data_IF_112269224005
#
_entry.id   IF_112269224005
#
_cell.length_a   1.000
_cell.length_b   1.000
_cell.length_c   1.000
_cell.angle_alpha   90.00
_cell.angle_beta   90.00
_cell.angle_gamma   90.00
#
_symmetry.space_group_name_H-M   'P 1'
#
loop_
_entity.id
_entity.type
_entity.pdbx_description
1 polymer ?
#
# COMPACT_ATOMS: atom_id res chain seq x y z
N UNK A 1 2.54 -0.66 -3.04
CA UNK A 1 1.17 -0.23 -4.44
C UNK A 1 -0.05 -0.05 -3.64
N UNK A 2 -0.22 -0.61 -2.53
CA UNK A 2 -1.66 -0.82 -1.95
C UNK A 2 -2.11 0.06 -1.29
N UNK A 3 -1.33 1.18 -0.45
CA UNK A 3 -2.00 2.50 -0.12
C UNK A 3 -2.10 3.28 -1.08
N UNK A 4 -1.67 3.66 -2.56
CA UNK A 4 -1.94 4.26 -3.69
C UNK A 4 -2.97 3.20 -4.36
N UNK A 5 -3.46 1.84 -4.36
CA UNK A 5 -4.78 2.35 -4.55
C UNK A 5 -5.98 2.32 -3.31
N UNK A 6 -5.39 2.45 -2.02
CA UNK A 6 -6.22 2.98 -0.79
C UNK A 6 -6.72 4.45 -0.97
N UNK A 7 -6.17 5.34 -1.49
CA UNK A 7 -5.49 6.78 -2.24
C UNK A 7 -6.78 6.69 -3.46
N UNK A 8 -6.49 6.07 -4.64
CA UNK A 8 -7.48 5.89 -5.68
C UNK A 8 -8.90 5.76 -5.58
N UNK A 9 -9.17 4.38 -4.70
CA UNK A 9 -10.11 4.23 -4.15
C UNK A 9 -10.89 5.16 -3.51
N UNK A 10 -10.20 5.82 -2.14
CA UNK A 10 -11.33 7.14 -1.75
C UNK A 10 -11.27 8.59 -2.83
N UNK A 11 -10.52 8.61 -3.85
CA UNK A 11 -11.02 9.68 -4.74
C UNK A 11 -11.86 8.96 -5.50
N UNK A 12 -11.98 8.17 -6.15
CA UNK A 12 -12.89 7.92 -7.11
C UNK A 12 -13.92 7.79 -5.98
N UNK A 13 -14.56 7.49 -4.89
CA UNK A 13 -15.80 7.52 -3.81
C UNK A 13 -16.03 8.92 -3.55
N UNK A 14 -15.58 9.79 -3.10
CA UNK A 14 -15.63 11.05 -3.31
C UNK A 14 -15.76 11.80 -4.76
N UNK A 15 -15.31 11.15 -5.54
CA UNK A 15 -15.82 11.34 -6.91
C UNK A 15 -16.97 11.32 -7.60
N UNK A 16 -17.88 10.04 -6.96
CA UNK A 16 -18.74 9.69 -6.94
C UNK A 16 -19.40 8.99 -8.07
N UNK A 17 -18.88 8.43 -9.00
CA UNK A 17 -18.45 8.18 -10.64
C UNK A 17 -17.31 7.49 -11.16
N UNK A 18 -16.99 7.11 -12.24
CA UNK A 18 -16.40 6.23 -12.50
C UNK A 18 -14.92 7.79 -13.20
N UNK A 19 -13.95 7.44 -12.89
CA UNK A 19 -12.88 8.32 -13.36
C UNK A 19 -12.83 7.82 -14.80
N UNK A 20 -13.08 9.73 -15.78
CA UNK A 20 -12.14 9.41 -17.14
C UNK A 20 -10.64 9.56 -17.22
N UNK A 21 -10.13 9.98 -15.69
CA UNK A 21 -8.58 10.11 -16.21
C UNK A 21 -8.18 10.28 -14.42
N UNK A 22 -7.18 9.57 -14.14
CA UNK A 22 -6.27 9.28 -13.04
C UNK A 22 -5.13 10.17 -12.83
N UNK A 23 -4.65 10.89 -12.50
CA UNK A 23 -3.19 11.68 -11.78
C UNK A 23 -2.87 11.04 -10.22
N UNK A 24 -1.95 10.75 -10.26
CA UNK A 24 -0.93 10.22 -9.52
C UNK A 24 0.17 10.77 -8.69
N UNK A 25 0.67 11.65 -7.88
CA UNK A 25 1.66 12.43 -7.22
C UNK A 25 2.10 11.90 -5.91
N UNK A 26 3.65 11.30 -6.77
CA UNK A 26 4.12 10.09 -5.48
C UNK A 26 5.81 10.36 -4.72
N UNK A 27 5.70 10.73 -3.55
CA UNK A 27 7.11 11.13 -2.90
C UNK A 27 8.01 9.93 -3.85
N UNK A 28 9.44 9.93 -3.87
CA UNK A 28 10.11 8.88 -4.40
C UNK A 28 10.64 7.99 -3.91
N UNK A 29 10.47 7.97 -2.51
CA UNK A 29 10.07 6.43 -1.85
C UNK A 29 8.93 5.80 -1.85
N UNK A 30 7.79 6.60 -2.27
CA UNK A 30 6.65 5.06 -2.54
C UNK A 30 6.93 5.00 -4.09
N UNK A 31 7.30 6.13 -4.61
CA UNK A 31 7.93 5.69 -6.50
C UNK A 31 8.54 4.07 -6.11
N UNK A 32 9.59 4.45 -5.98
CA UNK A 32 10.65 3.58 -5.61
C UNK A 32 10.32 2.42 -5.17
N UNK A 33 9.53 2.23 -4.12
CA UNK A 33 8.83 0.99 -3.17
C UNK A 33 8.14 0.34 -3.97
N UNK A 34 7.23 1.43 -4.89
CA UNK A 34 5.85 0.26 -5.38
C UNK A 34 6.36 -0.30 -6.89
N UNK A 35 7.12 0.38 -7.82
CA UNK A 35 7.48 0.25 -9.19
C UNK A 35 7.62 -1.48 -9.33
N UNK A 36 7.81 -2.10 -8.93
CA UNK A 36 8.74 -3.52 -8.89
C UNK A 36 7.71 -4.37 -8.05
N UNK A 37 6.61 -4.06 -7.26
CA UNK A 37 5.75 -4.51 -6.34
C UNK A 37 4.75 -5.18 -7.13
N UNK A 38 4.51 -6.74 -7.04
CA UNK A 38 3.17 -7.63 -7.54
C UNK A 38 2.19 -7.06 -7.06
N UNK A 39 1.13 -7.09 -7.49
CA UNK A 39 -0.71 -7.09 -6.53
C UNK A 39 -1.29 -8.52 -7.30
N UNK A 40 -1.69 -8.64 -5.92
CA UNK A 40 -1.92 -9.95 -5.98
C UNK A 40 -3.25 -10.48 -6.58
N UNK A 41 -3.65 -11.28 -7.19
CA UNK A 41 -4.42 -11.85 -7.87
C UNK A 41 -4.56 -11.53 -9.27
N UNK A 42 -3.68 -10.42 -9.41
CA UNK A 42 -3.72 -10.28 -11.03
C UNK A 42 -2.88 -10.81 -12.18
N UNK A 43 -1.45 -11.09 -11.62
CA UNK A 43 -0.30 -11.66 -12.08
C UNK A 43 0.61 -10.33 -12.71
N UNK A 44 0.33 -9.17 -12.26
CA UNK A 44 1.14 -8.15 -12.53
C UNK A 44 1.49 -7.49 -11.81
N UNK A 45 2.64 -6.20 -12.07
CA UNK A 45 3.14 -5.63 -11.65
C UNK A 45 3.50 -4.15 -11.44
N UNK A 46 3.40 -3.90 -10.48
CA UNK A 46 3.35 -2.31 -10.18
C UNK A 46 2.10 -0.94 -10.01
N UNK A 47 2.20 -0.05 -10.59
CA UNK A 47 1.45 0.72 -9.55
C UNK A 47 0.17 1.14 -10.93
N UNK A 48 0.46 1.13 -12.31
CA UNK A 48 -1.06 1.38 -13.00
C UNK A 48 -2.11 0.49 -12.93
N UNK A 49 -2.12 -1.16 -12.53
CA UNK A 49 -2.89 -1.97 -12.40
C UNK A 49 -3.34 -1.41 -10.99
N UNK A 50 -2.39 -1.41 -9.77
CA UNK A 50 -3.34 -0.87 -8.59
C UNK A 50 -4.19 0.24 -8.64
N UNK A 51 -3.26 0.69 -8.92
CA UNK A 51 -4.65 2.61 -9.32
C UNK A 51 -5.72 2.45 -10.26
N UNK A 52 -5.35 1.35 -11.16
CA UNK A 52 -7.04 0.67 -11.75
C UNK A 52 -7.82 0.34 -10.91
N UNK A 53 -7.35 -0.72 -10.50
CA UNK A 53 -8.56 -1.44 -9.75
C UNK A 53 -8.90 -0.33 -8.29
N UNK A 54 -7.98 0.19 -7.59
CA UNK A 54 -8.21 0.91 -6.78
C UNK A 54 -9.74 2.31 -7.52
N UNK A 55 -9.53 2.05 -8.46
CA UNK A 55 -10.78 3.27 -9.41
C UNK A 55 -12.20 2.71 -9.29
N UNK A 56 -12.07 1.40 -9.75
CA UNK A 56 -12.74 0.78 -10.28
C UNK A 56 -13.68 -0.43 -9.15
N UNK A 57 -13.14 -0.74 -8.42
CA UNK A 57 -13.85 -1.65 -7.27
C UNK A 57 -13.54 -1.12 -6.30
N UNK A 58 -12.40 -0.43 -5.63
CA UNK A 58 -11.53 -0.57 -4.32
C UNK A 58 -12.54 -0.04 -3.68
N UNK A 59 -12.74 -0.53 -2.39
CA UNK A 59 -13.66 0.46 -0.87
C UNK A 59 -12.71 0.73 -0.01
N UNK A 60 -12.66 2.26 0.23
CA UNK A 60 -11.50 2.87 1.04
C UNK A 60 -11.69 2.35 2.73
N UNK A 61 -12.77 2.16 2.78
CA UNK A 61 -13.31 1.16 4.12
C UNK A 61 -12.14 -0.15 4.75
N UNK A 62 -11.63 -0.51 3.81
CA UNK A 62 -11.32 -2.09 3.60
C UNK A 62 -9.55 -1.87 3.64
N UNK A 63 -9.46 0.13 3.90
CA UNK A 63 -7.99 0.10 4.38
C UNK A 63 -6.88 -0.61 3.25
N UNK A 64 -6.24 -1.77 3.50
CA UNK A 64 -4.72 -2.06 3.01
C UNK A 64 -5.37 -3.01 2.11
N UNK A 65 -6.78 -3.90 2.91
CA UNK A 65 -7.32 -5.14 1.98
C UNK A 65 -8.16 -4.12 0.85
N UNK A 66 -8.05 -3.03 0.54
CA UNK A 66 -8.76 -2.10 -0.82
C UNK A 66 -9.11 -3.17 -1.88
N UNK A 67 -8.21 -3.98 -2.26
CA UNK A 67 -8.33 -4.62 -3.72
C UNK A 67 -9.15 -6.29 -3.48
N UNK A 68 -9.47 -6.75 -2.08
CA UNK A 68 -9.56 -8.00 -2.03
C UNK A 68 -11.21 -8.30 -2.79
N UNK A 69 -12.15 -7.69 -2.87
CA UNK A 69 -13.12 -7.45 -4.09
C UNK A 69 -12.65 -7.93 -5.56
N UNK A 70 -11.24 -8.13 -5.64
CA UNK A 70 -11.00 -8.37 -6.98
C UNK A 70 -11.34 -9.59 -8.07
N UNK A 71 -12.04 -9.30 -9.09
CA UNK A 71 -12.41 -10.27 -10.05
C UNK A 71 -12.03 -10.31 -10.97
N UNK A 72 -12.11 -11.88 -11.76
CA UNK A 72 -11.26 -11.17 -13.42
C UNK A 72 -11.93 -10.05 -14.32
N UNK A 73 -13.36 -9.74 -13.98
CA UNK A 73 -13.92 -8.91 -14.89
C UNK A 73 -13.33 -7.36 -14.84
N UNK A 74 -13.43 -7.01 -13.14
CA UNK A 74 -12.43 -5.96 -12.71
C UNK A 74 -10.76 -6.07 -13.32
N UNK A 75 -10.21 -6.99 -13.43
CA UNK A 75 -8.97 -7.17 -13.78
C UNK A 75 -8.79 -6.40 -15.41
N UNK A 76 -9.95 -7.56 -15.77
CA UNK A 76 -10.13 -6.68 -17.32
C UNK A 76 -9.99 -5.81 -17.59
N UNK A 77 -11.10 -5.29 -17.12
CA UNK A 77 -11.51 -3.58 -17.10
C UNK A 77 -10.29 -2.86 -16.91
N UNK A 78 -9.55 -3.24 -15.45
CA UNK A 78 -8.17 -2.23 -15.44
C UNK A 78 -6.97 -2.51 -16.14
N UNK A 79 -7.01 -3.63 -16.95
CA UNK A 79 -6.00 -3.72 -18.03
C UNK A 79 -6.84 -2.14 -19.12
N UNK A 80 -7.87 -2.17 -19.46
CA UNK A 80 -8.42 -1.60 -21.03
C UNK A 80 -7.95 -0.33 -19.83
N UNK A 81 -8.22 0.25 -18.80
CA UNK A 81 -8.00 1.58 -18.43
C UNK A 81 -6.33 1.73 -18.43
N UNK A 82 -5.62 0.89 -18.29
CA UNK A 82 -4.02 1.08 -18.31
C UNK A 82 -3.56 1.55 -20.26
N UNK A 83 -4.41 0.38 -21.29
CA UNK A 83 -4.24 0.70 -22.42
C UNK A 83 -4.98 2.11 -22.89
N UNK A 84 -5.69 2.49 -22.22
CA UNK A 84 -6.65 3.74 -22.69
C UNK A 84 -5.89 4.92 -21.92
N UNK A 85 -4.35 4.81 -21.14
CA UNK A 85 -3.72 5.94 -20.84
C UNK A 85 -4.38 6.57 -19.98
N UNK A 86 -5.22 6.41 -19.12
CA UNK A 86 -6.15 7.15 -18.39
C UNK A 86 -5.26 7.63 -17.01
N UNK A 87 -4.32 6.68 -17.03
CA UNK A 87 -3.49 7.18 -15.54
C UNK A 87 -2.01 7.55 -15.80
N UNK A 88 -2.13 8.67 -15.07
CA UNK A 88 -1.24 9.25 -15.06
C UNK A 88 0.04 9.44 -13.79
N UNK A 89 1.56 8.93 -13.52
CA UNK A 89 1.71 8.54 -13.09
C UNK A 89 2.80 9.52 -12.30
N UNK A 90 3.58 10.62 -11.72
CA UNK A 90 4.47 11.64 -11.38
C UNK A 90 5.03 11.57 -10.01
N UNK A 91 6.36 11.96 -10.52
CA UNK A 91 7.19 11.96 -9.26
C UNK A 91 6.63 13.46 -8.65
N UNK A 92 6.96 13.40 -7.03
CA UNK A 92 6.41 14.67 -6.55
C UNK A 92 7.73 15.32 -5.81
N UNK A 93 8.38 16.56 -6.23
CA UNK A 93 9.88 17.49 -5.30
C UNK A 93 8.82 17.92 -4.19
N UNK A 94 9.86 17.49 -2.92
CA UNK A 94 9.50 18.50 -1.46
C UNK A 94 8.44 18.63 -1.06
N UNK A 95 8.30 17.13 -0.94
CA UNK A 95 7.16 16.36 0.23
C UNK A 95 7.83 15.38 0.81
N UNK A 96 6.94 14.61 1.64
CA UNK A 96 7.33 14.05 2.98
C UNK A 96 7.50 12.53 1.90
N UNK A 97 8.90 11.49 3.03
CA UNK A 97 9.12 10.42 2.82
C UNK A 97 7.76 9.67 2.53
N UNK A 98 6.35 9.44 2.82
CA UNK A 98 5.35 8.85 2.66
C UNK A 98 4.32 10.20 2.49
N UNK A 99 4.14 10.41 0.77
CA UNK A 99 3.46 11.01 0.29
C UNK A 99 2.47 10.41 -0.73
N UNK A 100 1.25 10.40 -0.61
CA UNK A 100 0.90 9.68 -2.39
C UNK A 100 -0.23 10.85 -2.08
N UNK A 101 -0.51 11.38 -3.15
CA UNK A 101 -1.61 12.53 -4.18
C UNK A 101 -2.30 11.84 -5.03
N UNK A 102 -4.02 11.60 -4.77
CA UNK A 102 -4.62 11.15 -5.97
C UNK A 102 -5.56 12.20 -6.33
N UNK A 103 -5.91 12.54 -7.84
CA UNK A 103 -6.97 13.24 -8.51
C UNK A 103 -7.49 12.31 -9.63
N UNK A 104 -8.10 12.32 -9.41
CA UNK A 104 -9.68 11.64 -10.36
C UNK A 104 -10.55 12.69 -10.97
N UNK A 105 -10.92 12.71 -11.96
CA UNK A 105 -11.70 13.81 -13.06
C UNK A 105 -12.65 12.62 -14.12
N UNK A 106 -14.14 13.36 -14.15
CA UNK A 106 -14.76 13.15 -15.21
C UNK A 106 -15.42 14.18 -15.87
N UNK A 107 -15.76 14.36 -16.71
CA UNK A 107 -16.48 15.47 -17.90
C UNK A 107 -16.00 16.88 -16.61
N UNK A 108 -16.86 17.25 -15.86
CA UNK A 108 -16.55 18.77 -15.01
C UNK A 108 -16.18 18.28 -13.30
N UNK A 109 -16.38 16.77 -12.94
CA UNK A 109 -16.23 16.61 -12.07
C UNK A 109 -14.89 16.26 -11.33
N UNK A 110 -14.34 16.77 -10.09
CA UNK A 110 -13.08 16.73 -9.67
C UNK A 110 -12.97 16.24 -8.30
N UNK A 111 -12.45 15.36 -7.85
CA UNK A 111 -11.89 14.74 -6.30
C UNK A 111 -10.60 15.12 -6.31
N UNK A 112 -9.61 15.24 -5.16
CA UNK A 112 -8.75 15.07 -4.84
C UNK A 112 -8.12 14.03 -3.31
N UNK A 113 -7.41 13.48 -3.19
CA UNK A 113 -7.00 12.21 -2.08
C UNK A 113 -5.66 12.42 -1.55
N UNK A 114 -5.30 13.06 -0.50
CA UNK A 114 -3.79 12.81 0.08
C UNK A 114 -3.90 12.31 1.18
N UNK A 115 -2.77 11.11 0.95
CA UNK A 115 -2.24 10.55 2.02
C UNK A 115 -0.93 10.79 3.00
N UNK A 116 -0.46 10.76 3.61
CA UNK A 116 0.69 11.28 4.46
C UNK A 116 1.35 10.51 5.44
N UNK A 117 2.25 10.35 5.71
CA UNK A 117 3.14 10.40 6.99
C UNK A 117 3.34 8.47 7.58
N UNK A 118 1.70 7.57 7.51
CA UNK A 118 0.89 6.41 7.37
C UNK A 118 0.25 6.13 5.76
N UNK A 119 0.26 4.68 5.75
CA UNK A 119 0.14 4.42 4.79
C UNK A 119 -1.40 4.14 4.48
N UNK A 120 -2.56 4.43 5.50
CA UNK A 120 -4.21 4.81 5.37
C UNK A 120 -4.62 5.70 5.97
N UNK A 121 -3.83 7.11 6.73
CA UNK A 121 -3.74 8.25 6.87
C UNK A 121 -4.27 9.40 5.55
N UNK A 122 -5.08 9.26 5.71
CA UNK A 122 -6.36 10.27 4.91
C UNK A 122 -5.81 11.67 5.06
N UNK A 123 -5.27 12.54 4.96
CA UNK A 123 -5.31 13.93 5.35
C UNK A 123 -5.38 15.27 4.84
N UNK A 124 -5.67 14.61 3.66
CA UNK A 124 -6.93 16.36 3.03
C UNK A 124 -7.67 15.12 2.06
N UNK A 125 -8.71 15.72 1.40
CA UNK A 125 -9.94 15.38 0.89
C UNK A 125 -11.00 16.45 0.20
N UNK A 126 -11.09 16.36 -1.23
CA UNK A 126 -11.47 17.97 -1.71
C UNK A 126 -12.58 17.26 -3.03
N UNK A 127 -13.61 17.66 -3.34
CA UNK A 127 -14.28 17.16 -4.20
C UNK A 127 -14.48 18.61 -4.93
N UNK A 128 -14.78 19.05 -6.08
CA UNK A 128 -14.99 19.79 -6.76
C UNK A 128 -14.09 21.53 -6.71
N UNK A 129 -13.00 21.82 -5.79
CA UNK A 129 -12.26 22.74 -5.13
C UNK A 129 -13.00 22.60 -4.01
N UNK A 130 -13.95 22.08 -3.17
CA UNK A 130 -14.44 22.49 -2.07
C UNK A 130 -13.72 21.89 -1.04
N UNK A 131 -13.07 22.21 0.08
CA UNK A 131 -12.35 20.76 0.92
C UNK A 131 -13.37 20.39 2.10
N UNK A 132 -13.12 19.07 2.08
CA UNK A 132 -14.33 18.43 2.69
C UNK A 132 -13.16 17.96 3.93
N UNK A 133 -11.39 17.78 3.57
CA UNK A 133 -11.19 17.22 4.95
C UNK A 133 -10.15 18.20 4.73
N UNK A 134 -9.05 18.55 5.42
CA UNK A 134 -7.87 18.95 5.53
C UNK A 134 -7.18 18.95 7.14
N UNK A 135 -6.41 17.84 6.94
CA UNK A 135 -5.43 17.66 8.58
C UNK A 135 -3.92 17.94 8.00
N UNK A 136 -3.29 18.08 7.02
CA UNK A 136 -2.17 18.96 6.74
C UNK A 136 -1.05 19.38 7.58
N UNK A 137 -1.52 20.20 8.46
CA UNK A 137 -1.59 21.30 9.44
C UNK A 137 -1.46 20.26 11.01
N UNK A 138 -2.25 19.62 11.37
CA UNK A 138 -2.48 18.70 12.55
C UNK A 138 -1.15 17.96 12.13
N UNK A 139 0.05 18.69 12.55
CA UNK A 139 1.56 17.67 12.43
C UNK A 139 1.23 16.53 13.23
N UNK A 140 0.95 15.14 12.62
CA UNK A 140 1.60 14.11 13.63
C UNK A 140 2.65 14.79 14.15
N UNK A 141 2.82 15.93 15.25
CA UNK A 141 3.82 15.68 15.71
C UNK A 141 4.39 13.76 16.12
N UNK A 142 5.40 13.96 15.15
CA UNK A 142 6.80 12.79 15.56
C UNK A 142 7.57 13.64 17.02
N UNK A 143 6.80 14.35 17.64
CA UNK A 143 7.16 14.32 18.88
C UNK A 143 8.11 12.86 19.48
N UNK A 144 9.31 12.70 19.09
CA UNK A 144 9.77 11.24 19.57
C UNK A 144 9.93 12.14 21.69
N UNK A 145 8.91 12.23 21.95
CA UNK A 145 8.32 12.75 23.02
C UNK A 145 7.14 11.13 23.16
N UNK A 146 7.57 10.55 23.08
CA UNK A 146 7.42 9.03 23.46
C UNK A 146 6.99 9.25 24.68
N UNK A 147 5.25 8.97 24.84
CA UNK A 147 5.02 8.29 26.28
C UNK A 147 5.83 7.48 26.54
N UNK A 148 6.48 7.85 28.25
CA UNK A 148 7.60 7.80 28.97
C UNK A 148 7.05 6.21 29.20
N UNK A 149 6.08 5.34 28.52
CA UNK A 149 5.60 4.21 28.53
C UNK A 149 6.18 3.68 27.75
N UNK A 150 6.83 3.92 26.34
CA UNK A 150 8.04 3.74 25.62
C UNK A 150 8.27 2.34 25.81
N UNK A 151 7.91 0.90 26.27
CA UNK A 151 8.26 -0.07 26.06
C UNK A 151 9.64 -0.52 25.57
N UNK A 152 10.73 0.00 26.46
CA UNK A 152 12.34 -0.29 26.25
C UNK A 152 12.21 -2.18 26.32
N UNK A 153 12.17 -2.01 24.92
CA UNK A 153 12.40 -3.82 25.14
C UNK A 153 13.96 -3.85 24.94
N UNK A 154 14.20 -4.37 26.51
CA UNK A 154 15.09 -5.37 26.57
C UNK A 154 15.46 -6.78 26.44
N UNK A 155 16.57 -7.64 26.11
CA UNK A 155 16.50 -8.93 26.34
C UNK A 155 15.86 -10.00 27.45
N UNK A 156 15.86 -9.67 28.33
CA UNK A 156 14.96 -9.77 29.63
C UNK A 156 13.32 -9.52 29.16
N UNK A 157 13.12 -8.47 29.15
CA UNK A 157 12.08 -8.10 29.07
C UNK A 157 11.25 -9.27 28.13
N UNK A 158 12.13 -9.65 26.87
CA UNK A 158 11.38 -10.49 25.69
C UNK A 158 11.47 -11.88 26.03
N UNK A 159 12.88 -12.48 27.05
CA UNK A 159 12.52 -13.43 27.92
C UNK A 159 11.29 -13.77 28.92
N UNK A 160 11.47 -12.79 29.62
CA UNK A 160 10.45 -12.42 30.65
C UNK A 160 8.91 -13.09 30.02
N UNK A 161 8.34 -12.06 29.07
CA UNK A 161 7.26 -12.31 28.15
C UNK A 161 7.65 -13.70 27.50
N UNK A 162 8.06 -14.13 26.99
CA UNK A 162 8.28 -16.02 26.27
C UNK A 162 8.22 -16.71 27.44
N UNK A 163 8.67 -16.57 28.28
CA UNK A 163 8.13 -17.45 29.77
C UNK A 163 7.22 -17.38 29.73
N UNK A 164 6.65 -16.31 30.25
CA UNK A 164 5.69 -16.32 31.36
C UNK A 164 4.02 -15.71 30.79
N UNK A 165 4.00 -15.69 29.32
CA UNK A 165 2.77 -15.53 28.73
C UNK A 165 2.22 -17.14 28.32
N UNK A 166 0.92 -17.26 28.54
CA UNK A 166 0.04 -18.18 28.25
C UNK A 166 0.28 -18.33 26.58
N UNK A 167 0.45 -19.51 26.46
CA UNK A 167 1.00 -20.38 24.85
C UNK A 167 -0.58 -19.67 24.25
N UNK A 168 -1.49 -19.81 24.20
CA UNK A 168 -2.47 -19.49 24.08
C UNK A 168 -2.15 -18.30 22.81
N UNK A 169 -2.07 -16.99 23.80
CA UNK A 169 -1.32 -15.72 23.39
C UNK A 169 -0.25 -15.29 22.46
N UNK A 170 0.61 -16.72 22.62
CA UNK A 170 1.83 -16.28 21.61
C UNK A 170 1.54 -17.59 20.67
N UNK A 171 0.09 -18.21 20.01
CA UNK A 171 0.38 -19.26 19.02
C UNK A 171 0.66 -18.82 17.77
N UNK A 172 -0.24 -17.40 17.74
CA UNK A 172 -0.36 -16.89 16.20
C UNK A 172 1.55 -16.87 16.10
N UNK A 173 2.88 -16.98 16.71
CA UNK A 173 4.44 -16.89 16.22
C UNK A 173 4.50 -18.48 15.63
N UNK A 174 3.91 -19.36 16.14
CA UNK A 174 4.24 -20.54 15.50
C UNK A 174 3.41 -20.86 14.16
N UNK A 175 2.49 -20.20 14.13
CA UNK A 175 1.64 -20.31 12.43
C UNK A 175 2.30 -19.17 12.09
N UNK A 176 2.97 -17.93 11.78
CA UNK A 176 3.61 -17.15 11.22
C UNK A 176 4.74 -17.89 11.10
N UNK A 177 5.97 -18.58 11.93
CA UNK A 177 7.12 -19.29 11.72
C UNK A 177 6.62 -20.50 10.54
N UNK A 178 5.69 -20.86 10.66
CA UNK A 178 5.22 -21.99 9.58
C UNK A 178 4.56 -21.15 8.40
N UNK A 179 3.85 -20.39 8.00
CA UNK A 179 3.68 -18.89 6.70
C UNK A 179 4.76 -18.60 6.30
N UNK A 180 5.77 -18.34 7.03
CA UNK A 180 7.42 -17.99 6.59
C UNK A 180 8.17 -19.17 5.97
N UNK A 181 8.22 -20.06 6.52
CA UNK A 181 8.78 -21.49 6.01
C UNK A 181 8.51 -22.05 4.40
N UNK A 182 7.03 -21.89 4.62
CA UNK A 182 6.05 -22.32 3.25
C UNK A 182 6.52 -21.07 1.94
N UNK A 183 6.36 -20.15 2.35
CA UNK A 183 6.66 -18.86 1.80
C UNK A 183 8.55 -19.07 1.35
N UNK A 184 9.07 -19.05 2.22
CA UNK A 184 10.70 -19.58 2.06
C UNK A 184 10.94 -20.80 1.00
N UNK A 185 9.99 -21.66 0.92
CA UNK A 185 10.18 -23.24 0.87
C UNK A 185 9.70 -22.93 -1.54
N UNK A 186 8.87 -22.18 -1.29
CA UNK A 186 7.80 -21.42 -2.70
C UNK A 186 8.86 -20.91 -3.15
N UNK A 187 9.61 -19.98 -2.68
CA UNK A 187 10.40 -19.29 -3.30
C UNK A 187 11.85 -20.01 -3.99
N UNK A 188 12.34 -20.72 -2.92
CA UNK A 188 13.76 -21.31 -3.61
C UNK A 188 13.00 -22.82 -4.41
N UNK A 189 11.87 -22.96 -4.77
CA UNK A 189 11.46 -23.68 -5.69
C UNK A 189 10.71 -23.07 -7.23
N UNK A 190 10.31 -22.33 -6.71
CA UNK A 190 9.95 -21.24 -7.94
C UNK A 190 10.73 -20.60 -8.64
N UNK A 191 10.46 -19.47 -9.49
CA UNK A 191 11.18 -18.61 -9.85
C UNK A 191 10.69 -17.23 -9.88
N UNK A 192 10.83 -16.61 -8.39
CA UNK A 192 10.12 -15.51 -7.46
C UNK A 192 11.13 -14.36 -7.76
N UNK A 193 10.74 -13.40 -8.42
CA UNK A 193 11.84 -11.87 -7.72
C UNK A 193 13.19 -12.49 -8.57
N UNK A 194 14.25 -11.88 -7.91
CA UNK A 194 15.66 -12.12 -8.20
C UNK A 194 16.18 -12.64 -8.22
N UNK A 195 15.31 -14.18 -7.52
CA UNK A 195 16.16 -15.63 -7.15
C UNK A 195 17.45 -15.62 -6.34
N UNK A 196 17.52 -14.51 -5.59
CA UNK A 196 18.52 -14.13 -4.65
C UNK A 196 19.41 -15.06 -3.90
N UNK A 197 18.33 -16.12 -3.19
CA UNK A 197 18.20 -16.93 -2.17
C UNK A 197 18.92 -18.32 -2.80
N UNK A 198 18.92 -18.62 -4.30
CA UNK A 198 19.16 -20.14 -4.83
C UNK A 198 20.50 -19.44 -5.59
N UNK A 199 20.75 -18.19 -5.92
CA UNK A 199 21.85 -17.75 -6.69
C UNK A 199 23.18 -17.71 -5.51
N UNK A 200 23.00 -17.23 -4.11
CA UNK A 200 23.44 -17.26 -3.46
C UNK A 200 23.97 -18.82 -2.52
N UNK A 201 22.81 -19.96 -2.56
CA UNK A 201 22.86 -21.29 -2.36
C UNK A 201 23.58 -22.04 -3.41
N UNK A 202 23.76 -21.51 -4.63
CA UNK A 202 24.30 -22.14 -5.72
C UNK A 202 25.68 -21.69 -5.66
N UNK A 203 26.48 -20.69 -5.28
CA UNK A 203 27.43 -20.33 -5.35
C UNK A 203 28.57 -20.81 -4.38
N UNK A 204 28.51 -21.03 -2.80
CA UNK A 204 28.50 -21.65 -1.75
C UNK A 204 28.97 -23.15 -1.87
N UNK A 205 28.63 -24.01 -2.78
CA UNK A 205 29.00 -25.41 -3.21
C UNK A 205 29.75 -25.89 -4.25
N UNK A 206 31.02 -24.86 -4.04
CA UNK A 206 32.05 -25.57 -5.35
C UNK A 206 33.39 -25.19 -3.75
#
# INVERSE_FOLDING_TARGET
PVAVALAAAKAAEVLGCKPEKTEVFLSANILKNAMGVGIPGTGMVGLPIAVALGTLIGKSAYGLEVLRDLTPEALAEGKQVIEDKRIHIALKDNVDKLYIEVICSAGDETSRVIICHEHTNVVYVEKNGVVLTDRRKEGVSCDASGDEDELRLSFSTVYEFAMEMPLDEIRFILETADLNRKAAEASLKGNFGHTVSKTVSGGYGR
#
